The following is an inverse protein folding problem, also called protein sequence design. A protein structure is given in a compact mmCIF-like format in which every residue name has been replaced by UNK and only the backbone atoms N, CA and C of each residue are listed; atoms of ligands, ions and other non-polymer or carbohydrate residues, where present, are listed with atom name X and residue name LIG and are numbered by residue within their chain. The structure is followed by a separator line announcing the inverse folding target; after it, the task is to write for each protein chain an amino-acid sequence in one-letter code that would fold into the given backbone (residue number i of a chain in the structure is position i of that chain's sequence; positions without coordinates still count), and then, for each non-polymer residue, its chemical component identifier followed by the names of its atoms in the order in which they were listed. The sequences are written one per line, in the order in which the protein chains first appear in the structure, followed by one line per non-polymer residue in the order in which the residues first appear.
data_IF_061249754480
#
_entry.id   IF_061249754480
#
_cell.length_a   1.000
_cell.length_b   1.000
_cell.length_c   1.000
_cell.angle_alpha   90.00
_cell.angle_beta   90.00
_cell.angle_gamma   90.00
#
_symmetry.space_group_name_H-M   'P 1'
#
loop_
_entity.id
_entity.type
_entity.pdbx_description
1 polymer ?
#
# COMPACT_ATOMS: atom_id res chain seq x y z
N UNK A 1 -14.10 -18.51 0.31
CA UNK A 1 -13.81 -17.55 -0.66
C UNK A 1 -12.54 -16.69 0.02
N UNK A 2 -11.46 -17.09 -0.89
CA UNK A 2 -10.31 -16.36 -0.14
C UNK A 2 -10.50 -14.88 0.19
N UNK A 3 -9.77 -15.10 1.24
CA UNK A 3 -9.31 -13.20 2.28
C UNK A 3 -9.80 -12.12 1.11
N UNK A 4 -8.59 -12.71 0.07
CA UNK A 4 -8.42 -11.21 -0.75
C UNK A 4 -9.23 -11.34 -2.04
N UNK A 5 -9.82 -12.11 -3.06
CA UNK A 5 -10.65 -11.90 -4.14
C UNK A 5 -11.35 -10.60 -4.39
N UNK A 6 -12.18 -9.96 -3.68
CA UNK A 6 -12.60 -8.53 -3.64
C UNK A 6 -11.08 -7.86 -4.12
N UNK A 7 -10.38 -8.17 -3.42
CA UNK A 7 -9.47 -7.26 -3.63
C UNK A 7 -8.77 -6.87 -4.94
N UNK A 8 -8.29 -8.71 -5.07
CA UNK A 8 -7.44 -8.92 -6.42
C UNK A 8 -8.57 -8.80 -7.59
N UNK A 9 -10.29 -8.82 -7.75
CA UNK A 9 -10.68 -8.38 -9.04
C UNK A 9 -10.20 -7.47 -9.19
N UNK A 10 -10.66 -6.21 -8.26
CA UNK A 10 -10.63 -4.41 -8.51
C UNK A 10 -8.84 -4.42 -9.12
N UNK A 11 -7.85 -4.68 -8.61
CA UNK A 11 -6.95 -4.47 -8.91
C UNK A 11 -6.80 -4.93 -10.65
N UNK A 12 -6.46 -6.16 -10.58
CA UNK A 12 -7.00 -6.75 -12.08
C UNK A 12 -7.53 -6.08 -12.94
N UNK A 13 -8.73 -5.73 -12.77
CA UNK A 13 -9.77 -5.55 -13.57
C UNK A 13 -9.21 -3.69 -13.99
N UNK A 14 -8.24 -3.19 -13.05
CA UNK A 14 -7.59 -1.77 -13.45
C UNK A 14 -6.51 -1.92 -14.25
N UNK A 15 -5.88 -3.25 -14.03
CA UNK A 15 -4.44 -3.54 -14.95
C UNK A 15 -4.92 -3.69 -16.51
N UNK A 16 -6.08 -4.65 -16.58
CA UNK A 16 -6.55 -5.15 -17.66
C UNK A 16 -7.46 -4.11 -18.85
N UNK A 17 -8.01 -3.69 -17.65
CA UNK A 17 -9.28 -2.48 -18.29
C UNK A 17 -8.26 -0.93 -18.71
N UNK A 18 -7.85 -0.88 -17.61
CA UNK A 18 -7.40 0.63 -17.40
C UNK A 18 -6.38 0.71 -17.24
N UNK A 19 -4.94 0.14 -17.47
CA UNK A 19 -3.61 -0.15 -16.95
C UNK A 19 -3.15 0.52 -16.31
N UNK A 20 -3.27 0.86 -15.21
CA UNK A 20 -3.61 2.28 -14.20
C UNK A 20 -2.23 1.68 -13.46
N UNK A 21 -1.45 0.76 -13.59
CA UNK A 21 -0.32 0.09 -12.40
C UNK A 21 0.80 -0.58 -13.46
N UNK A 22 1.75 -0.22 -12.92
CA UNK A 22 2.84 -1.00 -13.96
C UNK A 22 3.39 -2.22 -13.37
N UNK A 23 3.25 -2.26 -11.69
CA UNK A 23 3.25 -3.69 -11.28
C UNK A 23 2.77 -3.39 -9.67
N UNK A 24 2.31 -4.78 -9.37
CA UNK A 24 1.27 -5.26 -8.10
C UNK A 24 2.00 -5.94 -7.61
N UNK A 25 2.23 -5.87 -6.46
CA UNK A 25 3.20 -7.15 -5.31
C UNK A 25 2.16 -7.52 -4.34
N UNK A 26 2.14 -8.88 -3.96
CA UNK A 26 1.56 -9.53 -2.96
C UNK A 26 2.29 -10.14 -1.76
N UNK A 27 1.38 -9.76 -0.22
CA UNK A 27 2.50 -10.48 0.16
C UNK A 27 2.22 -12.08 0.63
N UNK A 28 1.26 -12.49 0.24
CA UNK A 28 1.04 -14.11 -0.13
C UNK A 28 0.69 -14.64 -1.51
N UNK A 29 1.39 -15.63 -1.12
CA UNK A 29 1.83 -16.52 -2.43
C UNK A 29 0.52 -17.52 -2.93
N UNK A 30 0.22 -18.06 -1.58
CA UNK A 30 -0.19 -19.38 -1.71
C UNK A 30 -2.11 -19.33 -2.06
N UNK A 31 -2.48 -18.04 -2.12
CA UNK A 31 -3.71 -17.01 -2.15
C UNK A 31 -4.31 -16.72 -3.41
N UNK A 32 -3.72 -16.59 -4.34
CA UNK A 32 -3.33 -15.99 -5.85
C UNK A 32 -3.93 -17.31 -6.54
N UNK A 33 -5.41 -17.01 -7.40
CA UNK A 33 -5.57 -18.09 -8.25
C UNK A 33 -5.18 -17.77 -9.76
N UNK A 34 -5.73 -18.93 -10.41
CA UNK A 34 -5.49 -18.16 -11.65
C UNK A 34 -6.69 -17.27 -12.05
N UNK A 35 -6.26 -16.09 -13.10
CA UNK A 35 -5.31 -15.56 -13.88
C UNK A 35 -4.31 -14.87 -13.15
N UNK A 36 -5.10 -14.09 -11.83
CA UNK A 36 -3.90 -13.17 -11.28
C UNK A 36 -2.59 -13.70 -10.77
N UNK A 37 -2.08 -14.39 -10.68
CA UNK A 37 -1.29 -14.71 -11.23
C UNK A 37 0.33 -14.30 -12.64
N UNK A 38 -0.63 -13.81 -13.20
CA UNK A 38 0.15 -13.65 -14.34
C UNK A 38 0.13 -11.91 -14.59
N UNK A 39 -0.33 -11.40 -13.64
CA UNK A 39 -0.53 -9.89 -13.56
C UNK A 39 0.09 -9.29 -12.33
N UNK A 40 0.58 -10.41 -11.84
CA UNK A 40 0.79 -9.68 -9.76
C UNK A 40 2.27 -10.52 -9.75
N UNK A 41 3.43 -9.34 -9.30
CA UNK A 41 4.53 -9.57 -8.49
C UNK A 41 4.21 -10.51 -7.13
N UNK A 42 4.55 -11.71 -7.67
CA UNK A 42 4.28 -12.23 -6.22
C UNK A 42 5.39 -12.17 -4.72
N UNK A 43 5.26 -11.30 -4.37
CA UNK A 43 6.24 -11.46 -2.63
C UNK A 43 6.15 -10.26 -2.26
N UNK A 44 6.53 -10.34 -0.57
CA UNK A 44 6.82 -9.25 -0.05
C UNK A 44 6.91 -7.88 -0.14
N UNK A 45 6.71 -6.76 -0.08
CA UNK A 45 6.79 -5.24 -0.44
C UNK A 45 7.09 -4.70 1.20
N UNK A 46 8.20 -4.49 1.33
CA UNK A 46 8.64 -3.52 3.13
C UNK A 46 8.39 -2.39 3.03
N UNK A 47 8.04 -1.66 4.07
CA UNK A 47 7.70 0.11 4.29
C UNK A 47 8.91 0.06 5.89
N UNK A 48 9.29 0.93 5.46
CA UNK A 48 10.78 2.06 5.63
C UNK A 48 10.41 3.12 6.39
N UNK A 49 11.11 3.65 7.82
CA UNK A 49 11.22 4.84 8.05
C UNK A 49 12.20 5.11 8.20
N UNK A 50 13.23 6.04 7.51
CA UNK A 50 14.81 6.39 7.87
C UNK A 50 14.63 7.92 8.78
N UNK A 51 15.09 7.52 9.93
CA UNK A 51 15.30 9.38 10.08
C UNK A 51 15.63 10.45 9.16
N UNK A 52 15.18 11.15 9.82
CA UNK A 52 15.02 12.72 9.06
C UNK A 52 16.69 13.23 9.03
N UNK A 53 17.66 13.17 9.60
CA UNK A 53 18.56 13.80 9.68
C UNK A 53 19.74 12.65 8.10
N UNK A 54 19.22 11.60 7.65
CA UNK A 54 19.61 10.80 6.83
C UNK A 54 19.01 10.94 5.35
N UNK A 55 18.21 12.14 5.70
CA UNK A 55 17.73 12.43 4.01
C UNK A 55 18.26 13.98 3.95
N UNK A 56 19.23 13.92 2.76
CA UNK A 56 19.90 14.58 2.64
C UNK A 56 19.37 15.58 2.37
N UNK A 57 19.61 16.89 2.18
CA UNK A 57 19.19 18.38 2.45
C UNK A 57 18.72 19.09 0.74
N UNK A 58 18.75 17.63 -0.26
CA UNK A 58 17.82 17.87 -1.71
C UNK A 58 16.45 16.63 -1.33
N UNK A 59 16.16 16.10 -0.34
CA UNK A 59 15.34 14.77 -0.16
C UNK A 59 16.01 13.84 -0.54
N UNK A 60 17.25 13.08 -0.77
CA UNK A 60 17.68 12.50 -1.49
C UNK A 60 18.71 11.59 -0.41
N UNK A 61 18.29 10.75 -0.64
CA UNK A 61 18.91 9.06 0.24
C UNK A 61 20.04 8.78 -0.32
N UNK A 62 20.75 8.21 0.78
CA UNK A 62 22.23 7.43 0.43
C UNK A 62 21.61 5.80 0.05
N UNK A 63 20.99 5.15 -1.06
CA UNK A 63 20.34 4.09 -1.19
C UNK A 63 21.57 2.97 -0.86
N UNK A 64 22.99 2.96 -0.94
CA UNK A 64 23.72 2.33 -0.26
C UNK A 64 23.68 1.56 1.34
N UNK A 65 23.41 2.83 1.94
CA UNK A 65 23.32 2.75 3.59
C UNK A 65 22.62 2.47 4.08
N UNK A 66 20.97 2.41 3.40
CA UNK A 66 19.55 2.18 3.25
C UNK A 66 19.87 0.39 3.42
N UNK A 67 20.43 -0.50 2.23
CA UNK A 67 20.49 -1.53 1.45
C UNK A 67 21.56 -2.30 2.57
N UNK A 68 22.18 -1.41 3.32
CA UNK A 68 22.94 -2.10 4.16
C UNK A 68 21.99 -2.08 5.66
N UNK A 69 21.24 -1.30 6.62
CA UNK A 69 20.32 -1.56 7.35
C UNK A 69 19.33 -1.51 7.60
N UNK A 70 18.44 -2.42 6.25
CA UNK A 70 17.34 -2.85 6.04
C UNK A 70 16.76 -2.71 7.13
N UNK A 71 17.31 -4.34 8.17
CA UNK A 71 16.48 -4.38 9.60
C UNK A 71 15.95 -3.61 10.22
N UNK A 72 17.01 -2.80 10.32
CA UNK A 72 17.05 -1.76 11.43
C UNK A 72 15.87 -0.48 11.10
N UNK A 73 15.42 0.12 10.04
CA UNK A 73 14.69 1.17 9.33
C UNK A 73 13.14 0.34 8.74
N UNK A 74 13.44 -1.11 8.92
CA UNK A 74 11.79 -1.87 8.65
C UNK A 74 10.61 -1.34 9.36
N UNK A 75 9.33 -1.10 9.27
CA UNK A 75 8.28 -1.31 9.93
C UNK A 75 7.20 -1.68 9.66
N UNK A 76 6.56 -2.31 8.78
CA UNK A 76 5.85 -2.97 8.30
C UNK A 76 5.81 -3.24 7.03
N UNK A 77 5.54 -4.66 6.74
CA UNK A 77 4.94 -5.06 5.31
C UNK A 77 3.54 -4.41 4.48
N UNK A 78 3.73 -4.03 3.41
CA UNK A 78 2.65 -3.94 2.64
C UNK A 78 1.76 -5.11 1.85
N UNK A 79 0.80 -5.42 2.82
CA UNK A 79 -0.41 -6.74 2.11
C UNK A 79 -0.22 -6.60 1.03
N UNK A 80 -0.75 -5.60 0.04
CA UNK A 80 -0.61 -5.22 -1.51
C UNK A 80 -0.02 -4.10 -1.91
N UNK A 81 0.68 -3.85 -2.98
CA UNK A 81 0.94 -2.73 -3.05
C UNK A 81 0.96 -2.39 -4.77
N UNK A 82 0.21 -1.56 -5.19
CA UNK A 82 0.39 -0.90 -6.56
C UNK A 82 1.27 -0.39 -6.85
N UNK A 83 2.01 0.03 -7.91
CA UNK A 83 2.87 0.75 -8.59
C UNK A 83 2.54 1.11 -9.59
N UNK A 84 2.55 2.55 -10.14
CA UNK A 84 2.80 3.27 -11.25
C UNK A 84 3.44 4.42 -11.48
N UNK A 85 4.72 4.39 -12.17
CA UNK A 85 5.27 5.37 -12.54
C UNK A 85 6.14 5.56 -11.17
N UNK A 86 5.97 6.80 -10.57
CA UNK A 86 6.51 7.52 -9.34
C UNK A 86 5.39 7.20 -8.26
N UNK A 87 4.13 6.73 -8.28
CA UNK A 87 3.06 6.34 -7.24
C UNK A 87 3.30 5.62 -6.82
N UNK A 88 3.12 5.14 -5.68
CA UNK A 88 2.69 3.83 -4.74
C UNK A 88 1.02 4.36 -4.39
N UNK A 89 0.49 3.10 -4.37
CA UNK A 89 -0.99 2.75 -3.50
C UNK A 89 -0.13 1.55 -2.29
N UNK A 90 -1.12 2.03 -1.25
CA UNK A 90 -0.19 0.81 -0.18
C UNK A 90 -2.12 0.25 0.06
N UNK A 91 -2.16 -0.93 0.36
CA UNK A 91 -3.56 -1.17 1.06
C UNK A 91 -3.12 -2.27 2.10
N UNK A 92 -3.39 -2.26 2.88
CA UNK A 92 -3.31 -2.82 4.59
C UNK A 92 -4.87 -3.70 4.67
N UNK A 93 -4.30 -4.85 4.75
CA UNK A 93 -5.52 -6.37 4.67
C UNK A 93 -5.98 -6.27 6.16
N UNK A 94 -7.29 -6.32 6.23
CA UNK A 94 -8.32 -6.81 7.65
C UNK A 94 -7.58 -6.75 8.93
N UNK A 95 -7.91 -5.67 9.60
CA UNK A 95 -7.70 -5.30 10.87
C UNK A 95 -9.36 -5.99 11.66
N UNK A 96 -9.03 -7.06 12.39
CA UNK A 96 -10.25 -7.26 13.47
C UNK A 96 -10.37 -6.44 14.50
N UNK A 97 -9.82 -5.52 14.50
CA UNK A 97 -9.38 -4.84 15.91
C UNK A 97 -9.34 -3.03 15.31
N UNK A 98 -10.17 -2.09 15.48
CA UNK A 98 -9.81 -0.99 14.96
C UNK A 98 -9.16 -0.20 15.70
N UNK A 99 -8.38 -0.56 16.90
CA UNK A 99 -7.53 0.19 17.83
C UNK A 99 -6.09 -0.28 16.60
N UNK A 100 -6.35 -1.54 16.38
CA UNK A 100 -5.04 -1.59 15.34
C UNK A 100 -4.60 -1.29 14.18
N UNK A 101 -6.06 -0.38 13.70
CA UNK A 101 -6.02 0.61 12.08
C UNK A 101 -5.53 1.77 12.78
N UNK A 102 -5.59 2.00 14.05
CA UNK A 102 -4.86 3.42 14.41
C UNK A 102 -3.16 3.13 14.85
N UNK A 103 -3.00 2.39 15.03
CA UNK A 103 -1.52 1.84 14.94
C UNK A 103 -1.00 1.82 13.70
N UNK A 104 -1.44 1.18 13.02
CA UNK A 104 -1.05 0.87 11.33
C UNK A 104 -0.57 2.21 10.71
N UNK A 105 -1.89 2.88 10.92
CA UNK A 105 -2.24 4.19 10.09
C UNK A 105 -0.67 5.36 10.56
N UNK A 106 -0.63 5.66 11.98
CA UNK A 106 0.39 6.04 12.86
C UNK A 106 2.12 5.27 11.96
N UNK A 107 2.35 4.31 11.99
CA UNK A 107 3.56 3.36 11.81
C UNK A 107 3.78 3.97 10.05
N UNK A 108 2.52 3.84 9.44
CA UNK A 108 2.38 4.28 7.65
C UNK A 108 2.78 5.36 7.13
N UNK A 109 2.54 6.07 8.08
CA UNK A 109 2.35 7.62 8.13
C UNK A 109 3.48 8.12 8.36
N UNK A 110 4.79 7.31 9.14
CA UNK A 110 6.00 8.28 8.95
C UNK A 110 7.02 7.04 8.10
N UNK A 111 6.23 6.26 7.02
CA UNK A 111 7.11 5.71 6.38
C UNK A 111 7.57 6.40 5.33
N UNK A 112 9.27 6.24 4.32
CA UNK A 112 9.02 7.43 3.34
C UNK A 112 9.78 6.21 2.19
N UNK A 113 10.01 5.07 2.29
CA UNK A 113 10.59 4.40 1.06
C UNK A 113 9.56 2.91 0.98
N UNK A 114 9.26 2.24 0.05
CA UNK A 114 9.16 1.01 0.13
C UNK A 114 10.39 0.32 -0.58
N UNK A 115 10.63 -0.81 -0.19
CA UNK A 115 11.47 -1.81 -1.21
C UNK A 115 10.70 -3.14 -1.59
N UNK A 116 10.74 -3.73 -2.37
CA UNK A 116 10.04 -4.87 -2.66
C UNK A 116 11.12 -5.93 -3.02
N UNK A 117 10.60 -7.02 -3.23
CA UNK A 117 11.35 -8.29 -3.06
C UNK A 117 12.51 -7.99 -4.02
N UNK A 118 12.75 -7.52 -5.25
CA UNK A 118 14.07 -7.73 -5.86
C UNK A 118 14.74 -6.37 -5.20
N UNK A 119 14.99 -5.82 -4.08
CA UNK A 119 15.56 -5.54 -3.92
C UNK A 119 15.61 -3.37 -4.80
N UNK A 120 14.28 -3.31 -5.25
CA UNK A 120 13.79 -1.93 -6.04
C UNK A 120 13.74 -1.18 -4.77
N UNK A 121 13.92 0.17 -4.58
CA UNK A 121 13.09 1.05 -3.86
C UNK A 121 12.65 2.34 -4.02
N UNK A 122 11.65 2.30 -4.04
CA UNK A 122 10.40 3.45 -4.16
C UNK A 122 10.45 4.70 -3.45
N UNK A 123 10.25 5.69 -3.66
CA UNK A 123 10.05 6.72 -2.66
C UNK A 123 8.63 7.01 -2.72
N UNK A 124 7.92 7.23 -1.07
CA UNK A 124 6.71 7.39 -0.87
C UNK A 124 6.43 8.56 -0.86
N UNK A 125 6.33 9.46 -2.08
CA UNK A 125 6.31 10.88 -2.41
C UNK A 125 4.73 11.28 -1.98
N UNK A 126 3.88 10.71 -2.68
CA UNK A 126 2.33 10.72 -2.23
C UNK A 126 1.64 9.21 -2.16
N UNK A 127 2.03 9.00 -1.32
CA UNK A 127 1.39 7.46 -1.59
C UNK A 127 -0.18 7.58 -0.68
N UNK A 128 -0.61 6.43 -1.05
CA UNK A 128 -2.26 6.77 -0.67
C UNK A 128 -2.75 5.43 -0.05
N UNK A 129 -3.35 5.21 1.19
CA UNK A 129 -3.18 4.34 2.03
C UNK A 129 -4.77 3.50 1.99
N UNK A 130 -4.95 2.32 1.27
CA UNK A 130 -6.57 2.16 1.76
C UNK A 130 -6.38 0.97 3.07
N UNK A 131 -7.40 1.16 3.88
CA UNK A 131 -7.42 0.00 4.87
C UNK A 131 -8.89 0.08 5.36
N UNK A 132 -8.84 -1.49 5.03
CA UNK A 132 -10.06 -2.62 5.27
C UNK A 132 -10.41 -2.98 6.36
N UNK A 133 -11.61 -2.78 7.31
CA UNK A 133 -12.09 -2.68 8.32
C UNK A 133 -13.05 -4.20 8.44
N UNK A 134 -13.29 -4.87 9.21
CA UNK A 134 -14.21 -5.71 8.96
C UNK A 134 -15.18 -4.89 10.29
N UNK A 135 -16.52 -5.05 9.22
CA UNK A 135 -17.54 -3.57 8.90
C UNK A 135 -18.43 -4.13 10.85
N UNK A 136 -18.66 -2.98 11.84
CA UNK A 136 -19.74 -2.79 12.53
C UNK A 136 -20.54 -1.66 11.83
N UNK A 137 -21.71 -1.26 12.05
CA UNK A 137 -22.01 -0.09 11.30
C UNK A 137 -21.62 0.99 11.08
N UNK A 138 -21.23 2.02 9.92
CA UNK A 138 -20.77 2.93 9.83
C UNK A 138 -19.34 3.53 9.89
N UNK A 139 -18.38 2.78 9.04
CA UNK A 139 -17.57 3.46 9.04
C UNK A 139 -16.82 3.02 7.63
N UNK A 140 -16.86 4.69 6.96
CA UNK A 140 -16.51 5.09 6.05
C UNK A 140 -15.54 6.74 6.41
N UNK A 141 -14.43 6.93 6.14
CA UNK A 141 -13.86 7.93 6.32
C UNK A 141 -12.93 8.15 5.87
N UNK A 142 -12.26 9.40 4.80
CA UNK A 142 -11.54 9.80 4.34
C UNK A 142 -10.81 10.57 5.18
N UNK A 143 -9.02 10.45 5.17
CA UNK A 143 -8.22 11.79 6.07
C UNK A 143 -7.44 12.10 4.98
N UNK A 144 -7.09 13.09 4.38
CA UNK A 144 -6.27 13.79 3.55
C UNK A 144 -5.01 14.47 4.35
N UNK A 145 -3.47 14.03 3.77
CA UNK A 145 -2.27 14.93 3.42
C UNK A 145 -1.90 13.90 5.43
N UNK A 146 -2.39 12.70 5.78
CA UNK A 146 -1.62 12.28 7.07
C UNK A 146 -0.31 11.72 6.96
N UNK A 147 0.70 12.36 7.24
CA UNK A 147 2.47 12.43 7.44
C UNK A 147 3.06 12.28 6.40
N UNK A 148 3.31 11.22 5.69
CA UNK A 148 3.42 11.05 4.77
C UNK A 148 2.85 10.66 3.54
N UNK A 149 1.26 10.00 3.68
CA UNK A 149 0.22 9.53 3.19
C UNK A 149 -0.52 10.75 2.62
N UNK A 150 -0.85 11.20 1.38
CA UNK A 150 -1.83 12.10 0.59
C UNK A 150 -3.11 11.93 1.25
N UNK A 151 -3.47 10.85 1.12
CA UNK A 151 -4.63 10.20 1.31
C UNK A 151 -5.16 9.07 1.91
N UNK A 152 -5.79 8.61 3.10
CA UNK A 152 -5.76 7.91 3.56
C UNK A 152 -7.39 7.38 3.55
N UNK A 153 -8.11 5.92 3.05
CA UNK A 153 -8.93 5.75 3.13
C UNK A 153 -9.39 4.67 4.09
N UNK A 154 -10.31 4.69 5.34
CA UNK A 154 -10.75 3.79 5.81
C UNK A 154 -12.00 3.22 5.44
N UNK A 155 -12.36 2.32 5.42
CA UNK A 155 -13.39 1.55 4.52
C UNK A 155 -13.83 0.29 5.50
N UNK A 156 -15.58 -0.42 5.19
CA UNK A 156 -16.06 -1.88 5.30
C UNK A 156 -15.42 -2.67 4.43
N UNK A 157 -15.31 -3.82 4.52
CA UNK A 157 -14.67 -5.02 3.81
C UNK A 157 -15.87 -4.93 2.51
N UNK A 158 -16.87 -4.77 2.47
CA UNK A 158 -18.26 -5.04 1.85
C UNK A 158 -18.24 -3.46 0.37
N UNK A 159 -17.96 -2.60 1.32
CA UNK A 159 -17.57 -1.05 0.24
C UNK A 159 -16.30 -0.75 -0.61
N UNK A 160 -15.20 -1.78 -0.35
CA UNK A 160 -14.09 -1.51 -1.04
C UNK A 160 -13.94 -1.12 -2.23
N UNK A 161 -14.58 -2.25 -2.79
CA UNK A 161 -14.71 -2.07 -4.43
C UNK A 161 -15.20 -0.32 -5.03
N UNK A 162 -16.26 -0.18 -4.30
CA UNK A 162 -16.62 1.29 -4.37
C UNK A 162 -16.16 2.46 -4.28
N UNK A 163 -15.31 2.03 -2.96
CA UNK A 163 -15.45 3.20 -2.59
C UNK A 163 -13.33 3.24 -3.54
N UNK A 164 -13.08 2.58 -3.71
CA UNK A 164 -11.54 2.57 -4.36
C UNK A 164 -12.17 2.96 -6.08
N UNK A 165 -12.73 2.74 -6.30
CA UNK A 165 -13.62 3.05 -7.41
C UNK A 165 -13.97 4.69 -7.83
N UNK A 166 -14.57 5.23 -6.25
CA UNK A 166 -14.28 6.27 -6.37
C UNK A 166 -13.28 7.39 -6.35
N UNK A 167 -12.29 6.69 -5.71
CA UNK A 167 -10.69 7.65 -5.73
C UNK A 167 -10.35 7.77 -6.80
N UNK A 168 -10.73 6.68 -7.16
CA UNK A 168 -10.10 6.82 -8.47
C UNK A 168 -10.88 7.77 -9.40
N UNK A 169 -12.47 7.65 -10.01
CA UNK A 169 -12.37 8.77 -10.72
C UNK A 169 -12.56 10.32 -10.24
N UNK A 170 -12.10 10.42 -8.96
CA UNK A 170 -11.64 11.92 -8.42
C UNK A 170 -10.18 12.20 -9.18
N UNK A 171 -9.65 11.26 -9.85
CA UNK A 171 -8.58 11.86 -9.95
C UNK A 171 -7.28 11.80 -9.05
N UNK A 172 -7.43 11.23 -7.67
CA UNK A 172 -6.92 11.25 -6.81
C UNK A 172 -5.95 9.91 -6.68
N UNK A 173 -5.97 9.39 -7.67
CA UNK A 173 -5.30 7.70 -8.11
C UNK A 173 -4.84 8.04 -9.43
#
# INVERSE_FOLDING_TARGET
MTRYTQILDVIVDDIEEHRRYDRVFFDHEDRLISPYHDHCYLGHSSLYEIPQEMIGTNGNFDMKQIKRNKTAYQKKQADVTGISEDKVILIVEEEKRPERVKYDLEVISKCNFMIDKNQKVYPLNKPVLFVLVQGREEETEYLENEGTLRLVIICDKESFKDEYNRTIQKGLL
#
